data_IF_021959682202
#
_entry.id   IF_021959682202
#
_cell.length_a   1.000
_cell.length_b   1.000
_cell.length_c   1.000
_cell.angle_alpha   90.00
_cell.angle_beta   90.00
_cell.angle_gamma   90.00
#
_symmetry.space_group_name_H-M   'P 1'
#
loop_
_entity.id
_entity.type
_entity.pdbx_description
1 polymer ?
#
# COMPACT_ATOMS: atom_id res chain seq x y z
N UNK A 1 -64.01 0.99 11.78
CA UNK A 1 -62.83 -0.19 11.96
C UNK A 1 -61.61 0.15 12.20
N UNK A 2 -60.86 -0.46 13.65
CA UNK A 2 -60.12 0.27 14.08
C UNK A 2 -58.76 -0.44 13.39
N UNK A 3 -57.96 -0.01 12.83
CA UNK A 3 -56.31 -0.48 12.91
C UNK A 3 -55.59 -1.17 13.99
N UNK A 4 -55.33 -2.35 13.87
CA UNK A 4 -54.50 -2.12 15.28
C UNK A 4 -52.85 -2.60 15.21
N UNK A 5 -52.35 -0.99 15.21
CA UNK A 5 -50.69 -1.12 15.00
C UNK A 5 -50.39 -2.45 15.81
N UNK A 6 -49.47 -3.35 14.95
CA UNK A 6 -48.85 -4.49 15.61
C UNK A 6 -47.15 -3.76 16.05
N UNK A 7 -47.33 -3.45 17.26
CA UNK A 7 -46.02 -3.42 18.06
C UNK A 7 -45.26 -4.30 17.92
N UNK A 8 -43.74 -4.38 16.63
CA UNK A 8 -42.89 -6.09 17.20
C UNK A 8 -41.86 -5.12 18.48
N UNK A 9 -42.24 -6.03 19.55
CA UNK A 9 -41.11 -5.98 20.31
C UNK A 9 -39.76 -6.86 20.08
N UNK A 10 -38.77 -6.21 19.86
CA UNK A 10 -37.65 -6.49 19.37
C UNK A 10 -37.03 -6.85 20.82
N UNK A 11 -37.06 -8.35 21.40
CA UNK A 11 -35.78 -8.75 22.37
C UNK A 11 -34.86 -8.94 22.10
N UNK A 12 -33.78 -8.14 22.27
CA UNK A 12 -32.25 -8.78 22.35
C UNK A 12 -31.53 -9.43 23.74
N UNK A 13 -31.81 -10.68 23.44
CA UNK A 13 -31.46 -11.32 24.83
C UNK A 13 -29.72 -11.64 24.82
N UNK A 14 -29.06 -10.78 25.74
CA UNK A 14 -27.98 -10.99 25.91
C UNK A 14 -27.66 -11.89 27.62
N UNK A 15 -27.94 -12.93 27.08
CA UNK A 15 -27.63 -14.19 27.81
C UNK A 15 -26.25 -14.34 28.80
N UNK A 16 -25.98 -13.91 30.14
CA UNK A 16 -25.35 -13.99 30.98
C UNK A 16 -26.05 -14.83 31.92
N UNK A 17 -25.52 -16.20 32.40
CA UNK A 17 -26.29 -16.74 33.08
C UNK A 17 -26.34 -16.64 34.27
N UNK A 18 -26.29 -15.64 35.08
CA UNK A 18 -26.23 -14.88 36.21
C UNK A 18 -27.67 -13.73 36.54
N UNK A 19 -27.65 -12.86 35.91
CA UNK A 19 -28.36 -12.13 35.75
C UNK A 19 -29.11 -11.28 34.77
N UNK A 20 -30.58 -11.77 34.36
CA UNK A 20 -31.55 -11.34 33.30
C UNK A 20 -31.84 -9.85 33.79
N UNK A 21 -31.22 -9.14 33.52
CA UNK A 21 -31.52 -7.08 33.71
C UNK A 21 -32.62 -7.08 32.57
N UNK A 22 -33.91 -7.14 32.94
CA UNK A 22 -34.52 -6.41 32.06
C UNK A 22 -34.30 -4.53 31.99
N UNK A 23 -33.81 -4.40 30.88
CA UNK A 23 -33.68 -2.94 30.61
C UNK A 23 -35.29 -2.09 30.09
N UNK A 24 -35.80 -0.83 30.29
CA UNK A 24 -36.83 -0.31 29.92
C UNK A 24 -36.43 0.09 28.53
N UNK A 25 -37.63 0.49 27.88
CA UNK A 25 -36.73 0.87 26.17
C UNK A 25 -36.06 2.39 26.13
N UNK A 26 -36.03 3.01 27.48
CA UNK A 26 -35.96 3.97 27.25
C UNK A 26 -34.66 4.26 27.72
N UNK A 27 -33.91 3.48 28.78
CA UNK A 27 -32.76 3.18 28.80
C UNK A 27 -31.68 2.22 27.81
N UNK A 28 -32.57 1.34 26.95
CA UNK A 28 -31.79 0.69 25.60
C UNK A 28 -31.54 1.79 25.29
N UNK A 29 -32.76 2.68 24.74
CA UNK A 29 -32.58 4.00 23.67
C UNK A 29 -30.88 4.93 23.96
N UNK A 30 -30.91 5.40 25.12
CA UNK A 30 -30.06 6.16 26.03
C UNK A 30 -28.29 5.21 25.82
N UNK A 31 -28.63 4.34 25.82
CA UNK A 31 -27.40 3.13 25.76
C UNK A 31 -26.82 2.98 24.29
N UNK A 32 -28.04 2.87 23.51
CA UNK A 32 -27.33 2.81 22.05
C UNK A 32 -27.64 4.25 21.70
N UNK A 33 -28.24 5.43 21.50
CA UNK A 33 -27.07 6.58 21.38
C UNK A 33 -25.95 6.99 21.98
N UNK A 34 -25.40 6.80 23.32
CA UNK A 34 -24.19 7.00 23.68
C UNK A 34 -23.07 5.88 22.83
N UNK A 35 -23.70 4.31 22.44
CA UNK A 35 -22.48 3.56 21.75
C UNK A 35 -22.78 4.36 20.07
N UNK A 36 -23.55 4.96 19.10
CA UNK A 36 -23.25 5.96 18.24
C UNK A 36 -22.51 6.79 18.33
N UNK A 37 -22.71 7.36 19.66
CA UNK A 37 -21.61 8.79 19.50
C UNK A 37 -19.97 8.07 19.60
N UNK A 38 -19.63 6.87 20.77
CA UNK A 38 -18.58 6.62 20.82
C UNK A 38 -18.47 6.28 19.34
N UNK A 39 -18.84 5.35 18.75
CA UNK A 39 -18.59 4.52 17.58
C UNK A 39 -18.34 5.88 16.31
N UNK A 40 -18.86 7.10 16.29
CA UNK A 40 -18.84 7.99 15.74
C UNK A 40 -17.50 8.98 16.20
N UNK A 41 -17.08 9.01 17.29
CA UNK A 41 -16.29 9.85 17.87
C UNK A 41 -14.93 9.03 18.08
N UNK A 42 -14.83 7.57 17.61
CA UNK A 42 -13.63 6.69 17.03
C UNK A 42 -13.40 6.50 15.52
N UNK A 43 -14.55 6.49 14.87
CA UNK A 43 -14.56 7.09 13.83
C UNK A 43 -13.70 8.22 13.34
N UNK A 44 -13.72 9.17 13.48
CA UNK A 44 -13.23 10.44 13.85
C UNK A 44 -11.77 10.48 14.14
N UNK A 45 -10.97 9.70 15.74
CA UNK A 45 -10.13 9.62 15.74
C UNK A 45 -9.54 8.75 14.98
N UNK A 46 -9.83 8.03 14.33
CA UNK A 46 -9.39 6.97 13.04
C UNK A 46 -8.89 7.94 12.33
N UNK A 47 -9.53 8.53 11.40
CA UNK A 47 -9.43 9.48 10.31
C UNK A 47 -8.41 10.25 10.87
N UNK A 48 -8.45 10.88 12.01
CA UNK A 48 -7.12 12.16 12.23
C UNK A 48 -5.79 11.27 12.24
N UNK A 49 -5.87 10.30 12.92
CA UNK A 49 -4.39 9.29 13.23
C UNK A 49 -4.15 9.09 11.84
N UNK A 50 -4.58 8.15 10.84
CA UNK A 50 -4.42 8.33 9.43
C UNK A 50 -3.73 8.99 8.78
N UNK A 51 -4.97 10.92 9.10
CA UNK A 51 -4.09 11.76 8.47
C UNK A 51 -2.75 12.26 9.15
N UNK A 52 -2.67 12.08 10.31
CA UNK A 52 -1.35 12.81 10.31
C UNK A 52 -0.15 11.16 10.34
N UNK A 53 -0.69 9.76 10.28
CA UNK A 53 0.23 8.74 9.67
C UNK A 53 0.48 9.49 8.42
N UNK A 54 -0.26 9.70 7.29
CA UNK A 54 0.16 10.14 6.37
C UNK A 54 0.92 11.17 6.04
N UNK A 55 0.73 12.05 6.83
CA UNK A 55 1.75 13.90 6.90
C UNK A 55 3.09 13.15 7.51
N UNK A 56 3.17 12.77 8.55
CA UNK A 56 4.35 11.78 8.31
C UNK A 56 4.85 10.99 7.99
N UNK A 57 4.26 9.81 6.82
CA UNK A 57 5.14 9.28 5.63
C UNK A 57 5.48 10.24 4.77
N UNK A 58 4.89 11.29 4.29
CA UNK A 58 5.42 12.43 3.46
C UNK A 58 6.28 13.31 4.11
N UNK A 59 6.47 13.50 5.39
CA UNK A 59 7.43 14.40 5.53
C UNK A 59 8.69 13.38 5.73
N UNK A 60 8.52 11.93 6.33
CA UNK A 60 9.84 11.22 5.68
C UNK A 60 10.60 10.79 4.59
N UNK A 61 9.41 10.98 3.56
CA UNK A 61 9.68 10.80 2.01
C UNK A 61 9.93 11.50 0.92
N UNK A 62 10.22 13.12 2.21
CA UNK A 62 10.95 13.79 1.33
C UNK A 62 12.21 14.41 1.51
N UNK A 63 12.80 13.06 1.79
CA UNK A 63 14.25 12.87 1.75
C UNK A 63 15.28 12.78 0.09
N UNK A 64 14.47 12.28 -1.15
CA UNK A 64 14.68 11.63 -2.05
C UNK A 64 14.92 13.03 -3.29
N UNK A 65 16.07 13.90 -3.35
CA UNK A 65 15.88 14.86 -4.32
C UNK A 65 16.06 14.22 -5.51
N UNK A 66 15.51 14.13 -6.32
CA UNK A 66 15.09 13.41 -7.92
C UNK A 66 15.00 14.42 -8.73
N UNK A 67 15.90 14.66 -9.63
CA UNK A 67 16.22 15.38 -10.88
C UNK A 67 15.56 15.08 -12.06
N UNK A 68 15.04 15.91 -12.46
CA UNK A 68 14.45 16.05 -13.95
C UNK A 68 14.62 14.43 -14.59
N UNK A 69 15.83 14.48 -14.90
CA UNK A 69 16.16 13.48 -15.55
C UNK A 69 15.86 11.98 -15.00
N UNK A 70 16.36 12.25 -13.78
CA UNK A 70 15.89 10.71 -12.85
C UNK A 70 14.22 10.45 -12.73
N UNK A 71 13.63 11.21 -12.90
CA UNK A 71 12.50 11.27 -13.04
C UNK A 71 11.68 10.73 -14.37
N UNK A 72 12.32 10.62 -15.17
CA UNK A 72 12.00 10.02 -16.35
C UNK A 72 12.23 8.84 -16.77
N UNK A 73 13.91 8.73 -16.19
CA UNK A 73 13.97 7.36 -15.98
C UNK A 73 12.81 6.19 -14.63
N UNK A 74 12.81 7.26 -14.05
CA UNK A 74 11.67 6.08 -12.56
C UNK A 74 10.50 6.26 -13.88
N UNK A 75 9.62 7.14 -14.02
CA UNK A 75 8.38 6.94 -15.11
C UNK A 75 8.63 6.10 -15.90
N UNK A 76 9.43 5.55 -17.00
CA UNK A 76 9.91 4.46 -17.85
C UNK A 76 9.70 3.13 -17.10
N UNK A 77 10.92 3.32 -16.07
CA UNK A 77 10.98 2.00 -15.60
C UNK A 77 9.43 0.94 -14.63
N UNK A 78 9.05 2.20 -13.93
CA UNK A 78 7.65 1.80 -13.09
C UNK A 78 6.47 1.36 -14.59
N UNK A 79 6.96 2.29 -15.64
CA UNK A 79 5.76 1.46 -16.82
C UNK A 79 6.41 0.49 -17.15
N UNK A 80 7.43 -0.30 -17.46
CA UNK A 80 7.93 -0.94 -18.17
C UNK A 80 8.23 -2.43 -17.28
N UNK A 81 7.78 -2.59 -15.71
CA UNK A 81 7.39 -3.27 -15.17
C UNK A 81 6.07 -3.21 -14.45
N UNK A 82 5.43 -2.20 -14.06
CA UNK A 82 3.83 -1.82 -14.15
C UNK A 82 2.89 -1.30 -14.77
N UNK A 83 3.27 -1.55 -16.14
CA UNK A 83 2.07 -0.82 -16.76
C UNK A 83 1.42 -1.54 -16.98
N UNK A 84 0.84 -2.92 -16.46
CA UNK A 84 -0.82 -3.70 -16.18
C UNK A 84 -1.21 -3.13 -15.23
N UNK A 85 -0.16 -2.94 -14.07
CA UNK A 85 -0.94 -2.54 -12.54
C UNK A 85 -1.94 -1.02 -12.78
N UNK A 86 -2.61 -1.51 -11.33
CA UNK A 86 -3.27 -0.17 -10.99
C UNK A 86 -2.29 0.82 -10.44
N UNK A 87 -2.90 1.94 -10.48
CA UNK A 87 -2.31 2.96 -9.82
C UNK A 87 -1.15 2.71 -8.30
N UNK A 88 -1.95 1.98 -7.49
CA UNK A 88 -1.23 1.74 -6.48
C UNK A 88 0.27 0.63 -6.65
N UNK A 89 0.01 -0.19 -7.50
CA UNK A 89 0.35 -1.25 -7.65
C UNK A 89 2.14 -0.37 -8.65
N UNK A 90 1.88 0.25 -9.47
CA UNK A 90 2.03 1.59 -9.90
C UNK A 90 3.28 2.07 -8.47
N UNK A 91 2.58 2.69 -7.81
CA UNK A 91 3.28 3.54 -6.76
C UNK A 91 3.83 2.65 -5.92
N UNK A 92 3.62 1.43 -5.77
CA UNK A 92 4.78 0.11 -5.22
C UNK A 92 5.71 0.03 -5.43
N UNK A 93 5.99 -0.13 -7.08
CA UNK A 93 7.63 -0.08 -7.28
C UNK A 93 8.48 1.18 -7.61
N UNK A 94 7.78 2.29 -7.79
CA UNK A 94 8.06 3.52 -7.86
C UNK A 94 8.88 3.50 -6.03
N UNK A 95 7.93 3.41 -4.96
CA UNK A 95 8.39 2.98 -3.84
C UNK A 95 9.76 2.20 -3.33
N UNK A 96 10.00 1.17 -4.46
CA UNK A 96 10.88 0.31 -4.21
C UNK A 96 12.38 0.83 -4.69
N UNK A 97 11.96 1.21 -5.77
CA UNK A 97 13.46 1.94 -6.28
C UNK A 97 13.85 3.68 -5.40
N UNK A 98 12.66 4.68 -5.16
CA UNK A 98 12.98 5.39 -4.16
C UNK A 98 13.63 4.91 -2.75
N UNK A 99 12.92 3.52 -2.03
CA UNK A 99 14.06 2.56 -0.75
C UNK A 99 14.90 2.69 -1.40
N UNK A 100 15.36 2.01 -2.33
CA UNK A 100 16.64 1.44 -2.22
C UNK A 100 18.00 2.57 -2.79
N UNK A 101 17.09 4.04 -3.29
CA UNK A 101 17.80 5.06 -3.29
C UNK A 101 18.39 5.26 -1.69
N UNK A 102 17.45 5.68 -0.93
CA UNK A 102 17.88 5.88 0.20
C UNK A 102 18.65 4.83 1.21
N UNK A 103 18.14 3.51 0.77
CA UNK A 103 19.44 2.63 1.53
C UNK A 103 21.20 2.20 1.19
N UNK A 104 21.78 2.93 1.83
CA UNK A 104 23.44 2.60 1.98
C UNK A 104 23.94 1.24 0.92
N UNK A 105 22.87 -0.13 1.08
CA UNK A 105 23.70 -0.97 0.75
C UNK A 105 23.38 -0.89 -1.31
N UNK A 106 22.79 0.06 -1.50
CA UNK A 106 22.12 0.62 -3.14
C UNK A 106 22.79 1.70 -3.72
N UNK A 107 22.69 1.97 -4.74
CA UNK A 107 23.49 3.67 -5.77
C UNK A 107 22.20 4.79 -5.02
N UNK A 108 23.04 5.86 -4.75
CA UNK A 108 22.04 6.76 -4.00
C UNK A 108 21.80 7.40 -4.99
N UNK A 109 21.15 7.24 -6.16
CA UNK A 109 20.56 7.72 -7.25
C UNK A 109 19.56 7.25 -8.14
N UNK A 110 18.49 7.95 -9.02
CA UNK A 110 17.46 6.65 -9.69
C UNK A 110 18.38 6.08 -10.47
N UNK A 111 19.01 6.84 -11.26
CA UNK A 111 19.20 6.19 -12.72
C UNK A 111 20.96 4.99 -12.19
N UNK A 112 21.40 5.02 -10.96
CA UNK A 112 22.53 4.03 -10.39
C UNK A 112 21.90 3.02 -10.17
N UNK A 113 20.43 2.78 -9.62
CA UNK A 113 19.40 1.67 -8.60
C UNK A 113 18.84 1.31 -10.24
N UNK A 114 18.32 1.76 -11.19
CA UNK A 114 17.64 1.13 -12.45
C UNK A 114 18.51 0.33 -13.10
N UNK A 115 19.94 1.00 -14.05
CA UNK A 115 21.13 0.86 -14.52
C UNK A 115 21.95 -0.30 -13.61
N UNK A 116 21.67 -0.61 -12.52
CA UNK A 116 22.40 -1.59 -11.78
C UNK A 116 22.32 -3.16 -11.91
N UNK A 117 23.54 -3.75 -12.51
CA UNK A 117 24.02 -4.75 -12.93
C UNK A 117 25.01 -5.48 -12.25
N UNK A 118 25.00 -6.87 -12.22
CA UNK A 118 26.16 -7.62 -11.75
C UNK A 118 26.71 -8.27 -13.04
N UNK A 119 27.84 -8.34 -13.44
CA UNK A 119 28.19 -8.97 -14.86
C UNK A 119 27.24 -8.66 -15.57
N UNK A 120 26.55 -9.48 -16.22
CA UNK A 120 25.54 -9.14 -17.33
C UNK A 120 23.69 -9.53 -16.82
N UNK A 121 23.74 -9.41 -15.59
CA UNK A 121 22.49 -9.44 -14.80
C UNK A 121 22.21 -8.00 -14.47
N UNK A 122 21.03 -7.54 -15.19
CA UNK A 122 20.24 -6.21 -14.57
C UNK A 122 19.09 -6.49 -13.17
N UNK A 123 19.86 -5.37 -12.38
CA UNK A 123 18.27 -5.80 -11.69
C UNK A 123 16.63 -5.66 -12.05
N UNK A 124 16.71 -4.81 -12.90
CA UNK A 124 15.24 -4.57 -13.56
C UNK A 124 15.06 -5.31 -14.93
N UNK A 125 14.70 -6.34 -15.08
CA UNK A 125 14.16 -6.90 -16.62
C UNK A 125 14.50 -6.46 -17.51
N UNK A 126 13.37 -5.22 -17.81
CA UNK A 126 13.58 -4.24 -18.57
C UNK A 126 14.45 -3.54 -19.47
N UNK A 127 15.38 -3.66 -18.71
CA UNK A 127 16.52 -3.11 -18.83
C UNK A 127 17.57 -3.99 -19.96
N UNK A 128 17.36 -5.08 -19.78
CA UNK A 128 17.80 -6.51 -20.57
C UNK A 128 17.39 -6.83 -21.62
N UNK A 129 16.10 -6.43 -21.51
CA UNK A 129 15.01 -7.13 -22.68
C UNK A 129 14.68 -6.20 -23.38
N UNK A 130 14.89 -5.00 -23.62
CA UNK A 130 14.45 -3.60 -23.67
C UNK A 130 13.00 -2.77 -23.70
N UNK A 131 12.37 -3.42 -23.37
CA UNK A 131 11.08 -2.96 -23.13
C UNK A 131 11.03 -1.17 -22.23
N UNK A 132 12.10 -0.93 -21.70
CA UNK A 132 12.59 0.22 -20.84
C UNK A 132 12.94 1.65 -21.80
N UNK A 133 13.35 0.85 -23.37
CA UNK A 133 13.58 2.01 -24.44
C UNK A 133 12.13 2.04 -25.18
N UNK A 134 11.58 1.16 -24.99
CA UNK A 134 10.49 1.39 -26.48
C UNK A 134 9.02 1.68 -25.58
N UNK A 135 8.82 1.65 -24.00
CA UNK A 135 7.23 1.76 -23.24
C UNK A 135 7.22 3.22 -23.47
N UNK A 136 5.53 3.24 -23.97
CA UNK A 136 4.86 4.99 -23.70
C UNK A 136 4.65 5.03 -22.34
N UNK A 137 4.92 6.16 -21.57
CA UNK A 137 4.53 6.06 -20.31
C UNK A 137 3.37 6.87 -20.25
N UNK A 138 2.66 6.02 -19.98
CA UNK A 138 1.12 6.64 -19.81
C UNK A 138 1.05 7.68 -18.44
N UNK A 139 -0.23 8.17 -18.26
CA UNK A 139 -0.78 9.49 -17.87
C UNK A 139 -0.52 8.68 -16.22
N UNK A 140 -1.46 7.49 -16.20
CA UNK A 140 -1.42 6.98 -14.47
C UNK A 140 0.34 6.91 -13.99
N UNK A 141 0.74 6.25 -14.87
CA UNK A 141 2.06 5.80 -14.38
C UNK A 141 2.63 7.35 -13.91
N UNK A 142 3.06 8.66 -14.49
CA UNK A 142 3.20 9.91 -14.00
C UNK A 142 2.46 10.40 -13.16
N UNK A 143 1.14 10.02 -13.11
CA UNK A 143 0.52 10.38 -11.91
C UNK A 143 1.31 9.48 -10.73
N UNK A 144 0.94 8.17 -10.70
CA UNK A 144 1.66 7.23 -9.35
C UNK A 144 3.20 7.61 -8.99
N UNK A 145 3.78 8.06 -9.97
CA UNK A 145 5.64 8.16 -9.82
C UNK A 145 5.50 9.71 -9.18
N UNK A 146 4.82 10.45 -9.77
CA UNK A 146 4.15 12.05 -8.83
C UNK A 146 3.94 11.67 -7.22
N UNK A 147 3.27 10.82 -7.17
CA UNK A 147 2.53 10.38 -5.84
C UNK A 147 3.81 9.78 -5.43
N UNK A 148 4.10 8.93 -5.51
CA UNK A 148 5.42 8.27 -4.96
C UNK A 148 6.27 9.59 -4.07
N UNK A 149 7.02 10.44 -5.33
CA UNK A 149 7.69 11.51 -5.20
C UNK A 149 7.26 12.70 -4.14
N UNK A 150 5.58 12.63 -3.55
CA UNK A 150 5.52 13.39 -3.06
C UNK A 150 4.80 12.68 -1.77
N UNK A 151 5.47 11.47 -1.62
CA UNK A 151 5.74 10.45 0.03
C UNK A 151 4.77 9.96 -0.21
N UNK A 152 3.81 9.50 -0.81
CA UNK A 152 2.94 8.05 -0.93
C UNK A 152 3.58 7.11 -0.94
N UNK A 153 3.98 6.50 -0.25
CA UNK A 153 4.03 4.88 0.71
C UNK A 153 3.51 3.87 0.59
N UNK A 154 3.35 2.76 -0.14
CA UNK A 154 2.74 1.90 0.48
C UNK A 154 3.68 0.03 0.67
N UNK A 155 4.77 0.61 0.39
CA UNK A 155 5.61 -0.40 0.35
C UNK A 155 6.51 -1.25 1.49
N UNK A 156 6.11 -0.33 2.55
CA UNK A 156 6.38 -1.39 3.92
C UNK A 156 7.76 -1.11 4.54
N UNK A 157 8.73 0.24 3.41
CA UNK A 157 10.27 -0.12 3.02
C UNK A 157 10.75 -1.10 2.29
N UNK A 158 9.38 -1.93 1.68
CA UNK A 158 10.10 -2.83 0.43
C UNK A 158 11.69 -2.55 -0.23
N UNK A 159 12.74 -3.47 -0.33
CA UNK A 159 13.50 -3.46 -0.71
C UNK A 159 13.78 -4.18 -2.43
N UNK A 160 12.98 -5.50 -2.83
CA UNK A 160 12.97 -6.29 -3.43
C UNK A 160 11.27 -6.71 -3.93
N UNK A 161 11.02 -6.94 -5.17
CA UNK A 161 9.86 -7.53 -5.51
C UNK A 161 10.18 -8.69 -6.33
N UNK A 162 9.12 -9.32 -6.53
CA UNK A 162 9.13 -10.61 -7.44
C UNK A 162 7.96 -10.52 -7.87
N UNK A 163 7.50 -11.26 -9.02
CA UNK A 163 6.41 -12.02 -9.91
C UNK A 163 6.47 -13.60 -9.75
N UNK A 164 5.96 -14.75 -8.62
CA UNK A 164 7.02 -15.45 -8.28
C UNK A 164 6.72 -16.31 -9.39
N UNK A 165 5.21 -16.62 -10.13
CA UNK A 165 4.70 -17.47 -11.13
C UNK A 165 5.53 -17.23 -12.27
N UNK A 166 6.37 -16.41 -12.53
CA UNK A 166 7.28 -16.20 -13.54
C UNK A 166 8.67 -16.43 -13.61
N UNK A 167 8.96 -16.07 -12.06
CA UNK A 167 10.47 -16.34 -11.84
C UNK A 167 10.97 -17.52 -12.05
N UNK A 168 12.03 -17.99 -12.54
CA UNK A 168 12.87 -19.02 -12.12
C UNK A 168 13.06 -19.48 -10.47
N UNK A 169 13.28 -21.06 -10.71
CA UNK A 169 13.09 -21.28 -9.13
C UNK A 169 14.83 -21.02 -8.76
N UNK A 170 15.69 -20.61 -9.16
CA UNK A 170 16.47 -20.11 -8.31
C UNK A 170 16.65 -18.95 -7.46
N UNK A 171 15.85 -17.88 -8.54
CA UNK A 171 15.69 -16.62 -7.62
C UNK A 171 14.09 -16.55 -6.96
N UNK A 172 13.40 -17.54 -7.15
CA UNK A 172 12.03 -18.17 -5.85
C UNK A 172 13.50 -18.39 -4.64
N UNK A 173 14.02 -19.16 -4.81
CA UNK A 173 14.69 -20.11 -3.66
C UNK A 173 15.82 -19.02 -3.38
N UNK A 174 15.94 -17.72 -4.01
CA UNK A 174 17.33 -17.06 -3.38
C UNK A 174 16.48 -16.01 -2.29
N UNK A 175 14.99 -15.40 -3.15
CA UNK A 175 14.24 -14.64 -2.18
C UNK A 175 13.70 -15.36 -0.62
N UNK A 176 13.18 -16.65 -0.68
CA UNK A 176 12.76 -17.36 0.01
C UNK A 176 13.97 -17.58 1.30
N UNK A 177 15.18 -17.73 0.87
CA UNK A 177 16.28 -18.00 1.88
C UNK A 177 16.93 -16.79 2.34
N UNK A 178 16.81 -15.76 1.33
CA UNK A 178 17.92 -14.49 2.12
C UNK A 178 16.65 -12.96 2.21
N UNK A 179 15.69 -13.06 2.13
CA UNK A 179 14.95 -11.60 2.01
C UNK A 179 13.27 -12.29 3.13
N UNK A 180 12.88 -11.36 4.17
CA UNK A 180 12.03 -11.00 4.21
C UNK A 180 10.84 -11.08 3.60
N UNK A 181 9.62 -11.70 3.48
CA UNK A 181 8.67 -11.35 2.88
C UNK A 181 7.20 -10.93 3.58
N UNK A 182 7.20 -9.10 3.10
CA UNK A 182 6.26 -8.11 3.81
C UNK A 182 4.97 -8.76 3.70
N UNK A 183 4.33 -8.31 1.97
CA UNK A 183 3.27 -8.57 1.74
C UNK A 183 3.25 -9.09 -0.23
N UNK A 184 2.45 -9.07 -0.46
CA UNK A 184 1.50 -9.68 -1.81
C UNK A 184 0.52 -8.59 -2.09
N UNK A 185 0.36 -7.55 -3.14
CA UNK A 185 -0.07 -6.93 -4.08
C UNK A 185 -0.33 -7.61 -5.61
N UNK A 186 -1.45 -8.08 -5.94
CA UNK A 186 -1.51 -8.52 -7.19
C UNK A 186 -0.72 -9.93 -7.21
N UNK A 187 0.01 -10.11 -8.73
CA UNK A 187 0.64 -10.56 -8.97
C UNK A 187 2.73 -10.23 -7.97
N UNK A 188 2.75 -9.50 -7.87
CA UNK A 188 3.90 -8.77 -7.21
C UNK A 188 3.84 -9.36 -5.82
N UNK A 189 5.22 -10.13 -5.07
CA UNK A 189 5.26 -10.06 -3.53
C UNK A 189 6.25 -9.28 -3.33
N UNK A 190 6.47 -8.30 -2.48
CA UNK A 190 7.93 -7.23 -2.27
C UNK A 190 8.28 -7.99 -0.49
N UNK A 191 9.51 -7.79 -1.02
CA UNK A 191 10.33 -7.90 0.46
C UNK A 191 11.12 -7.17 0.97
N UNK A 192 12.27 -7.47 1.90
CA UNK A 192 12.84 -6.61 2.66
C UNK A 192 13.99 -7.74 3.32
#
# INVERSE_FOLDING_TARGET
VAGIANKSVCFSETINEKNIVIMSENEYNIKNRANVKKISMLKKLHVERMKKYRIMQIKKACGVKVSASDRIILERIVEAEAGGENHKGKVLVANVVLNRVKNKAFPSTVKGVVFSHRGRTYQFSPIMDGRYYTVDVSKDTKSAVSDALKGIDYSDGALYFMERALADSSNVSWFDRSLTRLFRYHCHEFYK
#
